data_IF_055700746802
#
_entry.id   IF_055700746802
#
_cell.length_a   1.000
_cell.length_b   1.000
_cell.length_c   1.000
_cell.angle_alpha   90.00
_cell.angle_beta   90.00
_cell.angle_gamma   90.00
#
_symmetry.space_group_name_H-M   'P 1'
#
loop_
_entity.id
_entity.type
_entity.pdbx_description
1 polymer ?
#
# COMPACT_ATOMS: atom_id res chain seq x y z
N UNK A 1 -2.95 -22.76 -20.83
CA UNK A 1 -2.04 -23.95 -20.85
C UNK A 1 -1.84 -24.03 -18.77
N UNK A 2 -1.48 -22.92 -18.22
CA UNK A 2 -1.20 -22.85 -16.79
C UNK A 2 -2.30 -22.97 -15.79
N UNK A 3 -3.72 -22.26 -16.40
CA UNK A 3 -4.98 -22.73 -15.93
C UNK A 3 -5.40 -24.12 -16.01
N UNK A 4 -4.93 -24.67 -17.14
CA UNK A 4 -5.38 -26.59 -17.33
C UNK A 4 -4.05 -26.99 -16.39
N UNK A 5 -3.20 -26.83 -16.08
CA UNK A 5 -1.78 -27.51 -15.29
C UNK A 5 -2.41 -27.62 -13.47
N UNK A 6 -3.00 -25.96 -13.18
CA UNK A 6 -3.85 -26.10 -11.88
C UNK A 6 -4.99 -26.44 -11.77
N UNK A 7 -5.94 -27.54 -13.03
CA UNK A 7 -6.76 -28.18 -13.04
C UNK A 7 -8.32 -26.60 -12.57
N UNK A 8 -8.07 -25.39 -12.67
CA UNK A 8 -8.38 -24.24 -12.02
C UNK A 8 -10.12 -24.56 -12.34
N UNK A 9 -10.66 -25.25 -13.31
CA UNK A 9 -11.81 -25.30 -13.43
C UNK A 9 -12.71 -26.26 -12.74
N UNK A 10 -12.33 -27.71 -12.96
CA UNK A 10 -12.58 -28.79 -12.09
C UNK A 10 -12.42 -28.51 -10.45
N UNK A 11 -11.04 -27.61 -9.93
CA UNK A 11 -11.23 -27.18 -8.37
C UNK A 11 -12.44 -26.33 -8.05
N UNK A 12 -12.39 -24.92 -9.12
CA UNK A 12 -13.84 -24.16 -8.62
C UNK A 12 -14.92 -25.00 -8.60
N UNK A 13 -15.08 -25.82 -9.64
CA UNK A 13 -16.41 -26.46 -9.78
C UNK A 13 -16.67 -27.27 -8.18
N UNK A 14 -15.56 -27.99 -7.91
CA UNK A 14 -15.40 -29.18 -6.85
C UNK A 14 -15.74 -28.39 -5.01
N UNK A 15 -14.88 -27.13 -5.03
CA UNK A 15 -14.53 -26.10 -4.09
C UNK A 15 -16.24 -25.36 -4.14
N UNK A 16 -16.57 -24.91 -4.86
CA UNK A 16 -17.90 -24.05 -4.77
C UNK A 16 -19.27 -25.23 -4.72
N UNK A 17 -19.14 -25.78 -5.50
CA UNK A 17 -20.14 -27.20 -6.03
C UNK A 17 -21.32 -26.47 -6.84
N UNK A 18 -20.47 -25.83 -7.88
CA UNK A 18 -21.31 -25.38 -9.02
C UNK A 18 -21.68 -26.37 -10.03
N UNK A 19 -22.14 -25.86 -11.13
CA UNK A 19 -21.90 -26.80 -12.69
C UNK A 19 -20.91 -26.51 -13.05
N UNK A 20 -20.76 -27.20 -14.30
CA UNK A 20 -19.37 -26.88 -15.38
C UNK A 20 -19.45 -25.97 -16.09
N UNK A 21 -20.78 -25.34 -16.66
CA UNK A 21 -20.41 -23.23 -17.04
C UNK A 21 -20.31 -22.38 -16.23
N UNK A 22 -20.90 -22.95 -15.23
CA UNK A 22 -20.54 -21.89 -14.51
C UNK A 22 -19.06 -21.86 -13.42
N UNK A 23 -18.63 -22.79 -13.20
CA UNK A 23 -16.86 -22.76 -12.84
C UNK A 23 -16.11 -22.86 -14.53
N UNK A 24 -16.48 -22.76 -15.92
CA UNK A 24 -15.83 -21.91 -17.15
C UNK A 24 -15.84 -20.40 -17.28
N UNK A 25 -17.00 -20.38 -16.61
CA UNK A 25 -16.68 -18.62 -16.47
C UNK A 25 -16.58 -18.23 -15.50
N UNK A 26 -15.74 -18.48 -14.42
CA UNK A 26 -14.88 -18.11 -14.05
C UNK A 26 -13.47 -18.29 -14.84
N UNK A 27 -13.29 -19.10 -15.31
CA UNK A 27 -11.79 -18.91 -15.61
C UNK A 27 -11.79 -17.98 -17.00
N UNK A 28 -13.43 -17.92 -17.38
CA UNK A 28 -13.28 -16.56 -18.80
C UNK A 28 -13.41 -15.25 -18.26
N UNK A 29 -13.85 -15.23 -17.00
CA UNK A 29 -13.98 -13.92 -16.14
C UNK A 29 -12.69 -13.63 -15.63
N UNK A 30 -11.82 -14.68 -15.26
CA UNK A 30 -10.40 -14.58 -14.71
C UNK A 30 -9.45 -13.93 -16.24
N UNK A 31 -9.27 -14.47 -17.41
CA UNK A 31 -8.76 -14.18 -18.29
C UNK A 31 -9.54 -12.81 -19.02
N UNK A 32 -10.19 -12.71 -18.95
CA UNK A 32 -10.98 -11.39 -19.42
C UNK A 32 -10.17 -10.27 -18.67
N UNK A 33 -10.02 -10.27 -17.19
CA UNK A 33 -9.66 -9.04 -16.34
C UNK A 33 -7.72 -9.26 -16.77
N UNK A 34 -7.26 -10.39 -17.08
CA UNK A 34 -5.85 -10.57 -17.48
C UNK A 34 -5.67 -9.92 -19.13
N UNK A 35 -6.17 -9.88 -20.17
CA UNK A 35 -5.88 -9.95 -21.16
C UNK A 35 -6.92 -8.18 -21.76
N UNK A 36 -8.28 -8.27 -21.48
CA UNK A 36 -9.18 -7.09 -22.87
C UNK A 36 -10.09 -6.54 -21.26
N UNK A 37 -9.98 -6.64 -20.41
CA UNK A 37 -10.85 -6.45 -18.96
C UNK A 37 -12.31 -5.78 -19.97
N UNK A 38 -12.80 -6.56 -20.21
CA UNK A 38 -13.82 -5.97 -21.43
C UNK A 38 -15.29 -5.99 -19.88
N UNK A 39 -16.38 -5.39 -20.72
CA UNK A 39 -17.90 -5.39 -19.60
C UNK A 39 -18.07 -6.80 -20.06
N UNK A 40 -18.71 -6.99 -19.32
CA UNK A 40 -19.64 -8.22 -18.64
C UNK A 40 -21.00 -8.21 -19.50
N UNK A 41 -21.36 -6.53 -19.30
CA UNK A 41 -23.09 -6.50 -19.83
C UNK A 41 -22.70 -6.36 -21.78
N UNK A 42 -21.58 -6.57 -22.35
CA UNK A 42 -21.79 -5.79 -23.91
C UNK A 42 -20.97 -6.94 -24.55
N UNK A 43 -19.55 -7.06 -24.39
CA UNK A 43 -18.26 -7.22 -24.95
C UNK A 43 -18.11 -8.94 -24.04
N UNK A 44 -18.04 -8.89 -23.35
CA UNK A 44 -17.48 -10.19 -22.59
C UNK A 44 -18.32 -12.05 -23.20
N UNK A 45 -19.48 -11.71 -23.68
CA UNK A 45 -20.09 -13.03 -24.46
C UNK A 45 -19.75 -13.26 -25.41
N UNK A 46 -19.54 -12.35 -26.84
CA UNK A 46 -18.82 -12.14 -27.77
C UNK A 46 -17.56 -12.67 -27.99
N UNK A 47 -16.53 -11.76 -27.16
CA UNK A 47 -15.27 -12.26 -26.98
C UNK A 47 -15.22 -14.24 -26.46
N UNK A 48 -15.79 -14.42 -25.67
CA UNK A 48 -15.69 -15.86 -25.24
C UNK A 48 -15.87 -16.72 -26.42
N UNK A 49 -16.96 -16.41 -27.16
CA UNK A 49 -16.94 -17.17 -28.33
C UNK A 49 -15.86 -17.21 -29.72
N UNK A 50 -16.01 -16.08 -29.77
CA UNK A 50 -14.55 -15.64 -30.58
C UNK A 50 -13.17 -16.20 -30.14
N UNK A 51 -13.08 -16.53 -29.35
CA UNK A 51 -12.03 -17.21 -28.49
C UNK A 51 -11.56 -18.66 -28.78
N UNK A 52 -10.30 -18.88 -28.28
CA UNK A 52 -10.10 -20.03 -28.29
C UNK A 52 -10.40 -21.22 -26.93
N UNK A 53 -11.07 -20.76 -25.75
CA UNK A 53 -11.93 -21.04 -24.76
C UNK A 53 -12.73 -21.88 -24.91
N UNK A 54 -13.90 -21.94 -25.54
CA UNK A 54 -14.73 -23.08 -25.94
C UNK A 54 -13.91 -24.62 -26.37
N UNK A 55 -13.14 -24.19 -27.21
CA UNK A 55 -12.21 -25.44 -27.40
C UNK A 55 -11.25 -25.51 -26.39
N UNK A 56 -10.88 -25.37 -25.74
CA UNK A 56 -10.10 -25.77 -24.81
C UNK A 56 -10.96 -26.58 -23.68
N UNK A 57 -11.54 -25.40 -23.06
CA UNK A 57 -12.70 -26.60 -21.98
C UNK A 57 -13.74 -26.94 -22.22
N UNK A 58 -13.66 -27.33 -24.09
CA UNK A 58 -15.31 -28.03 -24.28
C UNK A 58 -16.47 -27.12 -23.15
N UNK A 59 -16.21 -26.32 -23.72
CA UNK A 59 -17.94 -24.94 -23.13
C UNK A 59 -18.74 -25.33 -23.82
N UNK A 60 -19.49 -25.67 -24.49
CA UNK A 60 -20.89 -25.16 -24.60
C UNK A 60 -20.89 -24.18 -24.65
N UNK A 61 -20.82 -22.61 -25.90
CA UNK A 61 -21.61 -21.23 -25.73
C UNK A 61 -22.55 -20.92 -26.58
N UNK A 62 -23.53 -22.09 -26.63
CA UNK A 62 -24.65 -21.66 -27.28
C UNK A 62 -25.62 -20.78 -26.82
N UNK A 63 -25.65 -21.58 -25.48
CA UNK A 63 -26.70 -20.64 -24.33
C UNK A 63 -25.77 -19.62 -23.97
N UNK A 64 -24.83 -19.09 -23.97
CA UNK A 64 -23.95 -18.07 -23.13
C UNK A 64 -24.56 -16.91 -23.20
N UNK A 65 -24.76 -16.05 -22.13
CA UNK A 65 -25.37 -15.19 -21.95
C UNK A 65 -24.88 -13.91 -20.93
N UNK A 66 -25.08 -12.99 -21.01
CA UNK A 66 -24.76 -11.74 -19.98
C UNK A 66 -25.44 -12.41 -18.94
N UNK A 67 -26.66 -12.42 -18.51
CA UNK A 67 -27.27 -13.69 -17.29
C UNK A 67 -26.34 -14.22 -16.71
N UNK A 68 -26.07 -15.49 -17.48
CA UNK A 68 -25.00 -16.85 -17.31
C UNK A 68 -23.99 -16.26 -16.56
N UNK A 69 -23.16 -14.94 -16.95
CA UNK A 69 -21.88 -14.84 -16.40
C UNK A 69 -22.12 -13.39 -14.88
N UNK A 70 -23.54 -13.07 -14.91
CA UNK A 70 -23.79 -12.34 -13.98
C UNK A 70 -23.97 -13.41 -12.57
N UNK A 71 -24.77 -14.44 -13.09
CA UNK A 71 -25.10 -15.73 -11.98
C UNK A 71 -23.66 -16.50 -11.67
N UNK A 72 -23.05 -16.21 -12.33
CA UNK A 72 -21.52 -16.93 -12.24
C UNK A 72 -20.92 -15.87 -11.26
N UNK A 73 -21.09 -14.73 -11.29
CA UNK A 73 -20.67 -13.69 -10.01
C UNK A 73 -21.35 -13.81 -8.86
N UNK A 74 -22.70 -14.08 -8.98
CA UNK A 74 -23.36 -14.30 -8.00
C UNK A 74 -23.18 -15.36 -7.18
N UNK A 75 -22.36 -16.57 -7.75
CA UNK A 75 -22.04 -17.64 -7.29
C UNK A 75 -20.55 -17.64 -6.16
N UNK A 76 -19.90 -16.44 -6.65
CA UNK A 76 -18.75 -16.00 -5.80
C UNK A 76 -18.71 -15.08 -4.52
N UNK A 77 -20.41 -14.66 -4.72
CA UNK A 77 -20.24 -13.56 -3.64
C UNK A 77 -21.90 -13.20 -3.88
N UNK A 78 -22.96 -13.53 -3.39
CA UNK A 78 -24.02 -13.05 -2.91
C UNK A 78 -25.34 -12.38 -1.65
N UNK A 79 -26.46 -12.40 -1.85
CA UNK A 79 -27.00 -11.82 -0.46
C UNK A 79 -27.71 -12.97 -0.53
N UNK A 80 -28.36 -14.23 0.61
CA UNK A 80 -29.14 -14.94 0.96
C UNK A 80 -30.87 -13.68 1.30
N UNK A 81 -31.34 -14.56 1.06
CA UNK A 81 -33.50 -14.02 1.33
C UNK A 81 -32.99 -12.86 2.82
N UNK A 82 -32.49 -13.46 4.08
CA UNK A 82 -32.34 -12.65 4.64
C UNK A 82 -31.22 -11.81 5.09
N UNK A 83 -30.66 -11.80 3.91
CA UNK A 83 -29.57 -10.29 4.04
C UNK A 83 -28.34 -10.87 4.62
N UNK A 84 -28.22 -11.67 4.78
CA UNK A 84 -26.69 -13.07 5.47
C UNK A 84 -25.91 -13.04 3.62
N UNK A 85 -24.82 -12.42 3.90
CA UNK A 85 -23.66 -12.17 2.89
C UNK A 85 -22.83 -13.44 2.64
N UNK A 86 -22.57 -14.30 1.25
CA UNK A 86 -22.25 -15.05 1.55
C UNK A 86 -21.09 -14.76 0.52
N UNK A 87 -19.50 -15.40 0.88
CA UNK A 87 -18.11 -14.53 0.30
C UNK A 87 -17.52 -15.98 -0.05
N UNK A 88 -18.42 -16.94 -0.79
CA UNK A 88 -17.51 -18.38 -1.68
C UNK A 88 -16.41 -17.55 -2.09
N UNK A 89 -16.17 -17.11 -2.95
CA UNK A 89 -15.11 -16.38 -3.30
C UNK A 89 -13.90 -16.42 -2.26
N UNK A 90 -13.96 -15.95 -1.25
CA UNK A 90 -12.92 -16.06 -0.37
C UNK A 90 -12.37 -17.85 0.14
N UNK A 91 -13.59 -18.41 0.37
CA UNK A 91 -13.31 -20.19 0.41
C UNK A 91 -12.30 -20.50 -0.77
N UNK A 92 -13.07 -20.33 -2.14
CA UNK A 92 -12.38 -20.28 -3.23
C UNK A 92 -10.72 -20.17 -3.25
N UNK A 93 -10.53 -18.59 -2.75
CA UNK A 93 -9.17 -18.43 -2.86
C UNK A 93 -8.45 -18.93 -1.92
N UNK A 94 -8.73 -19.48 -0.46
CA UNK A 94 -7.93 -20.14 0.68
C UNK A 94 -7.69 -21.30 -0.22
N UNK A 95 -8.95 -21.97 -0.71
CA UNK A 95 -8.83 -23.66 -0.96
C UNK A 95 -7.57 -23.64 -2.33
N UNK A 96 -7.67 -22.60 -3.10
CA UNK A 96 -6.60 -22.80 -4.13
C UNK A 96 -4.93 -22.32 -3.78
N UNK A 97 -4.98 -21.43 -3.12
CA UNK A 97 -3.70 -21.02 -1.87
C UNK A 97 -3.16 -21.94 -1.17
N UNK A 98 -3.94 -22.78 -0.92
CA UNK A 98 -3.82 -24.16 -0.14
C UNK A 98 -3.26 -24.94 -0.95
N UNK A 99 -4.04 -25.69 -2.31
CA UNK A 99 -3.57 -26.15 -3.05
C UNK A 99 -2.26 -25.63 -3.81
N UNK A 100 -2.15 -24.65 -4.15
CA UNK A 100 -0.65 -24.25 -5.00
C UNK A 100 0.36 -24.47 -3.77
N UNK A 101 -0.02 -24.24 -2.63
CA UNK A 101 1.26 -24.41 -1.16
C UNK A 101 1.30 -25.91 -1.02
N UNK A 102 0.39 -26.68 -1.27
CA UNK A 102 -0.01 -28.05 -1.21
C UNK A 102 1.63 -28.59 -2.08
N UNK A 103 1.52 -28.01 -3.25
CA UNK A 103 2.26 -28.45 -4.32
C UNK A 103 3.29 -27.91 -4.74
N UNK A 104 3.71 -26.52 -4.11
CA UNK A 104 4.63 -25.74 -4.23
C UNK A 104 5.54 -25.96 -3.32
N UNK A 105 7.28 -26.54 -3.24
CA UNK A 105 7.95 -26.29 -2.12
C UNK A 105 8.52 -24.60 -1.69
N UNK A 106 7.46 -23.78 -1.31
CA UNK A 106 8.22 -22.73 -0.50
C UNK A 106 8.95 -22.90 0.48
N UNK A 107 10.40 -22.63 0.60
CA UNK A 107 11.30 -22.83 1.19
C UNK A 107 11.12 -22.50 2.41
N UNK A 108 12.08 -22.61 3.61
CA UNK A 108 11.79 -22.27 4.71
C UNK A 108 12.07 -20.40 4.62
N UNK A 109 11.65 -19.39 5.39
CA UNK A 109 11.76 -17.81 5.38
C UNK A 109 11.47 -17.07 4.51
N UNK A 110 10.47 -17.33 4.40
CA UNK A 110 9.61 -16.84 3.01
C UNK A 110 9.45 -15.09 3.36
N UNK A 111 9.43 -14.42 2.58
CA UNK A 111 9.32 -12.92 1.85
C UNK A 111 8.06 -12.74 1.18
N UNK A 112 6.87 -12.51 2.34
CA UNK A 112 5.25 -12.12 1.69
C UNK A 112 5.14 -10.52 1.92
N UNK A 113 5.05 -10.37 0.67
CA UNK A 113 4.88 -8.59 0.39
C UNK A 113 3.50 -8.28 0.77
N UNK A 114 3.20 -7.72 1.59
CA UNK A 114 1.92 -7.08 1.95
C UNK A 114 1.38 -5.51 1.64
N UNK A 115 0.99 -4.90 0.60
CA UNK A 115 0.28 -3.80 0.07
C UNK A 115 -1.29 -3.55 -0.11
N UNK A 116 -2.18 -2.51 -0.05
CA UNK A 116 -3.12 -2.18 0.33
C UNK A 116 -3.06 -1.22 -0.97
N UNK A 117 -3.96 -1.41 -2.04
CA UNK A 117 -4.48 -1.14 -2.78
C UNK A 117 -6.23 0.19 -2.98
N UNK A 118 -6.32 1.06 -3.26
CA UNK A 118 -8.04 1.28 -3.38
C UNK A 118 -8.22 1.88 -4.73
N UNK A 119 -9.24 1.23 -5.06
CA UNK A 119 -9.95 1.64 -6.23
C UNK A 119 -11.29 1.71 -6.27
N UNK A 120 -11.71 2.98 -7.16
CA UNK A 120 -12.87 3.73 -7.18
C UNK A 120 -14.01 3.09 -7.77
N UNK A 121 -14.93 3.76 -6.84
CA UNK A 121 -16.51 2.99 -7.17
C UNK A 121 -17.67 3.95 -7.22
N UNK A 122 -17.72 3.49 -8.54
CA UNK A 122 -19.13 4.23 -8.76
C UNK A 122 -20.28 4.21 -8.27
N UNK A 123 -20.82 3.02 -7.87
CA UNK A 123 -21.68 2.38 -7.75
C UNK A 123 -22.15 3.28 -5.84
N UNK A 124 -23.45 2.36 -5.33
CA UNK A 124 -23.93 3.14 -4.48
C UNK A 124 -24.24 2.28 -3.23
N UNK A 125 -24.03 1.07 -3.61
CA UNK A 125 -24.95 -0.43 -2.70
C UNK A 125 -23.58 -1.34 -1.76
N UNK A 126 -22.21 -0.87 -2.02
CA UNK A 126 -21.60 -1.32 -1.06
C UNK A 126 -20.79 -1.44 -0.50
N UNK A 127 -20.65 -1.91 1.01
CA UNK A 127 -20.83 -1.46 2.13
C UNK A 127 -19.08 -1.31 2.48
N UNK A 128 -18.23 -1.80 1.25
CA UNK A 128 -16.67 -1.63 1.52
C UNK A 128 -16.30 -0.36 0.85
N UNK A 129 -17.17 0.11 0.57
CA UNK A 129 -17.34 1.48 -0.82
C UNK A 129 -17.17 2.76 0.47
N UNK A 130 -16.37 3.52 1.04
CA UNK A 130 -16.38 4.28 1.67
C UNK A 130 -15.15 5.71 0.91
N UNK A 131 -15.36 6.96 1.46
CA UNK A 131 -14.83 8.03 1.01
C UNK A 131 -13.66 7.78 1.83
N UNK A 132 -12.26 8.15 0.89
CA UNK A 132 -11.00 8.11 0.98
C UNK A 132 -10.15 8.18 0.42
N UNK A 133 -8.57 8.43 -0.08
CA UNK A 133 -7.99 8.57 -0.73
C UNK A 133 -8.11 7.67 -1.95
N UNK A 134 -8.17 8.25 -2.77
CA UNK A 134 -7.86 7.46 -3.81
C UNK A 134 -6.22 7.48 -4.48
N UNK A 135 -5.56 6.57 -5.61
CA UNK A 135 -4.87 6.55 -6.05
C UNK A 135 -4.14 8.07 -6.37
N UNK A 136 -4.85 8.79 -7.15
CA UNK A 136 -4.56 9.96 -7.51
C UNK A 136 -4.31 11.13 -6.27
N UNK A 137 -4.18 10.95 -5.09
CA UNK A 137 -4.60 11.48 -3.89
C UNK A 137 -5.69 12.19 -3.72
N UNK A 138 -6.69 12.14 -4.57
CA UNK A 138 -8.17 12.71 -4.35
C UNK A 138 -8.86 11.91 -3.92
N UNK A 139 -9.59 12.95 -2.71
CA UNK A 139 -11.31 12.03 -1.98
C UNK A 139 -11.73 11.89 -2.91
N UNK A 140 -12.15 10.24 -2.92
CA UNK A 140 -13.24 9.80 -3.58
C UNK A 140 -14.26 8.85 -2.95
N UNK A 141 -15.28 8.28 -3.27
CA UNK A 141 -15.62 6.98 -2.96
C UNK A 141 -14.74 5.80 -3.83
N UNK A 142 -13.83 4.85 -2.54
CA UNK A 142 -13.15 3.99 -3.05
C UNK A 142 -13.55 2.25 -2.23
N UNK A 143 -13.25 1.39 -2.75
CA UNK A 143 -13.03 0.27 -1.68
C UNK A 143 -11.48 0.29 -1.69
N UNK A 144 -11.03 -0.43 -0.99
CA UNK A 144 -9.45 -0.89 -0.65
C UNK A 144 -9.89 -2.46 -0.71
N UNK A 145 -8.15 -3.46 -0.86
CA UNK A 145 -8.05 -4.22 -1.15
C UNK A 145 -6.89 -4.44 -0.68
N UNK A 146 -6.48 -5.31 0.65
CA UNK A 146 -5.47 -5.97 0.75
C UNK A 146 -4.78 -6.97 0.07
N UNK A 147 -4.01 -7.08 -0.49
CA UNK A 147 -3.17 -8.14 -1.28
C UNK A 147 -1.67 -8.25 -0.18
N UNK A 148 -1.63 -9.91 -0.18
CA UNK A 148 -0.64 -10.91 0.22
C UNK A 148 0.17 -11.84 -0.75
N UNK A 149 1.15 -11.02 -1.48
CA UNK A 149 1.35 -12.44 -2.12
C UNK A 149 3.27 -13.07 -1.83
N UNK A 150 3.53 -14.26 -2.00
CA UNK A 150 4.74 -14.47 -1.97
C UNK A 150 5.22 -14.07 -2.72
N UNK A 151 6.86 -13.79 -2.31
CA UNK A 151 7.61 -12.85 -3.06
C UNK A 151 8.76 -13.86 -4.58
N UNK A 152 8.55 -15.38 -3.91
CA UNK A 152 9.49 -15.35 -5.40
C UNK A 152 8.10 -16.10 -6.51
N UNK A 153 7.22 -16.53 -6.52
CA UNK A 153 5.73 -16.60 -6.84
C UNK A 153 5.38 -15.96 -7.84
N UNK A 154 5.30 -14.46 -7.26
CA UNK A 154 4.06 -13.46 -7.08
C UNK A 154 2.42 -14.37 -6.97
N UNK A 155 2.82 -15.57 -6.33
CA UNK A 155 1.01 -15.75 -6.34
C UNK A 155 0.40 -15.44 -4.57
N UNK A 156 -0.59 -14.45 -5.44
CA UNK A 156 -1.50 -14.00 -4.24
C UNK A 156 -2.29 -15.04 -3.08
N UNK A 157 -1.30 -15.17 -1.94
CA UNK A 157 -1.44 -15.57 -1.01
C UNK A 157 -3.01 -15.50 -0.34
N UNK A 158 -3.08 -14.22 -0.14
CA UNK A 158 -4.23 -13.81 0.29
C UNK A 158 -5.07 -11.97 -0.21
N UNK A 159 -5.95 -12.53 -0.90
CA UNK A 159 -6.67 -11.07 -1.45
C UNK A 159 -8.27 -10.47 -0.62
N UNK A 160 -8.22 -9.37 -0.04
CA UNK A 160 -9.57 -8.96 0.78
C UNK A 160 -9.60 -7.64 0.13
N UNK A 161 -11.40 -7.53 0.35
CA UNK A 161 -11.29 -6.22 0.20
C UNK A 161 -11.17 -5.49 1.73
N UNK A 162 -11.25 -4.13 1.86
CA UNK A 162 -11.02 -2.92 3.34
C UNK A 162 -11.97 -2.05 2.46
N UNK A 163 -12.94 -1.41 3.87
CA UNK A 163 -13.26 -0.19 4.07
C UNK A 163 -12.84 0.50 3.51
N UNK A 164 -13.20 1.49 2.70
CA UNK A 164 -12.47 2.45 1.72
C UNK A 164 -11.80 3.74 2.96
N UNK A 165 -12.27 4.11 3.43
CA UNK A 165 -12.04 4.80 4.54
C UNK A 165 -10.83 4.20 5.21
N UNK A 166 -10.26 2.83 5.75
CA UNK A 166 -9.54 2.50 6.83
C UNK A 166 -8.63 3.33 5.96
N UNK A 167 -7.21 3.30 7.14
CA UNK A 167 -5.80 3.35 7.26
C UNK A 167 -5.14 1.76 6.70
N UNK A 168 -3.75 2.34 6.24
CA UNK A 168 -3.33 0.95 5.99
C UNK A 168 -2.88 0.25 7.59
N UNK A 169 -2.31 1.31 8.42
CA UNK A 169 -2.14 0.92 9.58
C UNK A 169 -3.06 -0.52 10.40
N UNK A 170 -3.84 0.31 10.15
CA UNK A 170 -5.16 -0.53 11.02
C UNK A 170 -5.39 -1.64 9.87
N UNK A 171 -4.74 -2.15 8.65
CA UNK A 171 -5.07 -3.31 8.46
C UNK A 171 -4.05 -4.78 8.62
N UNK A 172 -3.07 -4.44 9.54
CA UNK A 172 -2.26 -5.16 9.43
C UNK A 172 -2.74 -6.46 10.04
N UNK A 173 -3.11 -5.73 11.47
CA UNK A 173 -3.83 -7.02 12.25
C UNK A 173 -4.73 -7.55 11.96
N UNK A 174 -5.61 -7.47 10.76
CA UNK A 174 -6.63 -8.36 10.31
C UNK A 174 -5.96 -8.93 9.78
N UNK A 175 -4.73 -8.69 8.79
CA UNK A 175 -4.20 -9.54 7.63
C UNK A 175 -3.17 -10.55 8.36
N UNK A 176 -2.67 -10.21 9.34
CA UNK A 176 -1.69 -11.16 10.39
C UNK A 176 -3.03 -12.25 11.25
N UNK A 177 -3.96 -12.15 11.63
CA UNK A 177 -5.10 -12.92 12.25
C UNK A 177 -5.52 -13.85 10.49
N UNK A 178 -5.11 -13.59 9.65
CA UNK A 178 -6.29 -14.14 8.74
C UNK A 178 -4.62 -15.11 8.02
N UNK A 179 -3.72 -14.71 8.17
CA UNK A 179 -2.48 -15.39 8.00
C UNK A 179 -2.44 -16.54 8.74
N UNK A 180 -2.44 -16.70 10.02
CA UNK A 180 -2.75 -17.41 11.21
C UNK A 180 -3.97 -18.02 10.87
N UNK A 181 -5.20 -18.13 10.24
CA UNK A 181 -6.05 -18.48 10.23
C UNK A 181 -6.06 -19.84 8.83
N UNK A 182 -5.12 -19.47 8.15
CA UNK A 182 -4.60 -19.91 6.64
C UNK A 182 -3.68 -20.94 7.27
N UNK A 183 -3.07 -20.75 8.33
CA UNK A 183 -2.20 -21.64 8.54
C UNK A 183 -0.57 -21.46 7.83
N UNK A 184 -0.65 -20.12 7.52
CA UNK A 184 0.60 -19.39 7.33
C UNK A 184 1.36 -19.30 8.29
N UNK A 185 2.67 -19.63 8.54
CA UNK A 185 3.12 -19.76 9.39
C UNK A 185 5.22 -18.72 9.68
N UNK A 186 5.31 -18.30 10.51
CA UNK A 186 6.96 -17.83 9.98
C UNK A 186 7.46 -17.45 8.64
N UNK A 187 6.01 -16.54 8.28
CA UNK A 187 6.76 -16.04 7.10
C UNK A 187 7.68 -14.02 7.59
N UNK A 188 8.45 -13.88 6.87
CA UNK A 188 8.84 -12.40 6.65
C UNK A 188 7.48 -11.30 6.27
N UNK A 189 7.06 -10.41 6.63
CA UNK A 189 5.99 -9.61 5.96
C UNK A 189 7.01 -8.62 5.67
N UNK A 190 7.05 -8.14 4.50
CA UNK A 190 7.98 -7.12 3.49
C UNK A 190 6.45 -5.61 3.71
N UNK A 191 6.49 -4.75 4.34
CA UNK A 191 5.26 -3.82 4.35
C UNK A 191 5.86 -2.77 4.29
N UNK A 192 4.74 -1.51 3.38
CA UNK A 192 4.65 -0.05 3.48
C UNK A 192 4.83 0.70 4.47
N UNK A 193 5.76 1.90 4.43
CA UNK A 193 5.75 2.16 5.73
C UNK A 193 4.80 2.73 6.02
N UNK A 194 3.32 2.75 6.00
CA UNK A 194 2.23 3.49 6.62
C UNK A 194 1.71 2.46 7.26
N UNK A 195 2.14 1.07 7.65
CA UNK A 195 2.03 -0.47 8.15
C UNK A 195 3.03 -0.72 9.38
N UNK A 196 4.03 0.52 9.37
CA UNK A 196 5.18 0.14 10.27
C UNK A 196 5.15 1.11 11.23
N UNK A 197 4.79 0.50 12.52
CA UNK A 197 5.07 1.05 13.59
C UNK A 197 5.07 0.39 15.22
N UNK A 198 5.41 1.08 16.30
CA UNK A 198 5.77 0.50 17.30
C UNK A 198 4.72 -0.71 17.60
N UNK A 199 3.60 -0.63 17.66
CA UNK A 199 2.39 -1.42 18.11
C UNK A 199 2.12 -2.84 17.20
N UNK A 200 2.32 -2.26 15.83
CA UNK A 200 2.30 -3.61 14.43
C UNK A 200 3.70 -3.77 14.55
N UNK A 201 4.97 -3.38 14.62
CA UNK A 201 5.97 -4.61 15.06
C UNK A 201 5.47 -5.72 16.26
N UNK A 202 5.59 -5.15 17.48
CA UNK A 202 5.04 -5.97 18.59
C UNK A 202 3.97 -6.65 18.25
N UNK A 203 3.06 -6.58 17.47
CA UNK A 203 1.84 -7.62 16.95
C UNK A 203 2.69 -8.78 16.07
N UNK A 204 2.48 -8.27 15.12
CA UNK A 204 3.29 -9.75 14.29
C UNK A 204 4.29 -9.91 14.38
N UNK A 205 5.06 -9.54 15.39
CA UNK A 205 5.38 -10.64 16.35
C UNK A 205 5.21 -11.58 17.45
N UNK A 206 4.47 -11.09 18.05
CA UNK A 206 3.62 -11.97 18.94
C UNK A 206 2.73 -12.99 17.93
N UNK A 207 2.50 -12.79 16.73
CA UNK A 207 2.08 -13.79 16.70
C UNK A 207 2.91 -15.20 15.27
N UNK A 208 4.44 -14.45 16.02
CA UNK A 208 5.49 -15.51 15.16
C UNK A 208 5.88 -15.18 13.74
N UNK A 209 5.51 -14.18 13.24
CA UNK A 209 6.03 -13.29 12.01
C UNK A 209 7.35 -12.19 12.27
N UNK A 210 8.21 -11.92 11.03
CA UNK A 210 9.00 -11.04 11.16
C UNK A 210 8.16 -9.96 10.26
N UNK A 211 9.22 -8.78 10.47
CA UNK A 211 8.46 -7.70 9.69
C UNK A 211 9.41 -6.91 8.88
N UNK A 212 9.51 -6.40 7.33
CA UNK A 212 10.22 -5.59 7.00
C UNK A 212 9.89 -4.34 6.66
N UNK A 213 10.11 -3.49 6.53
CA UNK A 213 9.19 -2.31 6.32
C UNK A 213 9.89 -1.05 6.61
N UNK A 214 10.16 0.29 5.99
CA UNK A 214 10.76 2.06 6.09
C UNK A 214 9.95 2.31 7.12
N UNK A 215 11.06 2.71 8.19
CA UNK A 215 10.12 3.66 9.14
C UNK A 215 10.02 4.97 8.71
N UNK A 216 8.68 5.37 8.85
CA UNK A 216 8.30 6.92 8.63
C UNK A 216 8.80 7.91 9.83
N UNK A 217 9.33 9.43 9.55
CA UNK A 217 9.71 9.96 10.24
C UNK A 217 9.23 9.37 11.92
N UNK A 218 10.04 9.67 12.53
CA UNK A 218 9.93 9.00 14.31
C UNK A 218 10.29 10.12 15.22
N UNK A 219 10.39 9.34 16.51
CA UNK A 219 10.13 10.30 17.78
C UNK A 219 12.26 10.74 17.49
N UNK A 220 12.36 10.93 18.61
CA UNK A 220 13.95 11.18 19.09
C UNK A 220 14.85 9.83 18.54
N UNK A 221 14.00 8.72 18.57
CA UNK A 221 15.25 7.19 18.48
C UNK A 221 14.81 7.49 16.86
N UNK A 222 14.35 7.97 16.01
CA UNK A 222 14.50 7.67 14.75
C UNK A 222 15.75 8.92 14.39
N UNK A 223 15.74 10.37 15.35
CA UNK A 223 17.14 11.00 15.11
C UNK A 223 18.25 10.11 15.19
N UNK A 224 18.75 10.17 16.08
CA UNK A 224 19.51 8.75 16.72
C UNK A 224 19.72 7.79 15.46
N UNK A 225 19.24 6.92 15.54
CA UNK A 225 19.34 6.38 14.12
C UNK A 225 19.63 6.14 12.86
N UNK A 226 19.03 7.84 12.77
CA UNK A 226 19.82 8.41 11.15
C UNK A 226 21.39 8.94 11.46
N UNK A 227 21.54 9.59 12.72
CA UNK A 227 22.81 10.19 13.03
C UNK A 227 23.55 9.14 13.31
N UNK A 228 23.18 7.58 13.41
CA UNK A 228 24.58 6.60 13.63
C UNK A 228 25.39 6.60 12.81
N UNK A 229 25.66 6.74 11.79
CA UNK A 229 26.83 6.36 10.94
C UNK A 229 26.73 8.43 9.77
N UNK A 230 27.78 8.89 10.21
CA UNK A 230 28.28 10.31 9.43
C UNK A 230 28.35 9.80 7.67
N UNK A 231 28.04 10.44 7.25
CA UNK A 231 28.22 10.27 5.72
C UNK A 231 29.46 9.89 5.10
N UNK A 232 30.38 10.27 5.54
CA UNK A 232 31.62 10.12 4.93
C UNK A 232 32.15 8.45 5.03
N UNK A 233 31.82 8.14 6.60
CA UNK A 233 31.51 6.72 6.58
C UNK A 233 30.64 5.87 5.77
N UNK A 234 29.12 6.26 5.96
CA UNK A 234 28.27 5.36 4.98
C UNK A 234 28.73 5.30 3.51
N UNK A 235 29.40 6.36 2.95
CA UNK A 235 29.48 6.96 1.48
C UNK A 235 30.56 6.03 1.23
N UNK A 236 30.96 5.02 1.64
CA UNK A 236 32.51 3.87 1.32
C UNK A 236 31.93 3.19 0.30
N UNK A 237 33.03 2.87 -0.85
CA UNK A 237 32.97 1.35 -1.38
C UNK A 237 32.44 0.23 -0.88
N UNK A 238 32.69 -0.22 0.45
CA UNK A 238 32.07 -1.43 1.15
C UNK A 238 30.99 -1.48 1.35
N UNK A 239 30.31 -0.64 1.52
CA UNK A 239 28.42 -0.31 1.69
C UNK A 239 27.89 -0.26 0.17
N UNK A 240 28.29 -0.01 -0.96
CA UNK A 240 27.42 0.32 -2.10
C UNK A 240 27.16 -0.90 -2.53
N UNK A 241 25.77 -0.46 -2.50
CA UNK A 241 24.90 -1.49 -3.30
C UNK A 241 24.61 -1.40 -4.41
N UNK A 242 24.49 -2.35 -4.93
CA UNK A 242 24.08 -2.47 -6.89
C UNK A 242 23.37 -3.04 -6.97
N UNK A 243 21.78 -2.13 -7.30
CA UNK A 243 20.22 -3.14 -7.27
C UNK A 243 20.51 -3.95 -8.55
N UNK A 244 19.92 -4.45 -9.09
CA UNK A 244 19.38 -5.33 -9.93
C UNK A 244 19.21 -4.27 -11.24
N UNK A 245 18.51 -3.00 -11.19
CA UNK A 245 18.28 -2.02 -12.16
C UNK A 245 19.51 -1.34 -12.31
N UNK A 246 20.23 -2.15 -12.00
CA UNK A 246 21.63 -1.25 -11.75
C UNK A 246 22.46 0.24 -10.92
N UNK A 247 21.39 0.73 -10.51
CA UNK A 247 21.23 1.49 -9.70
C UNK A 247 22.11 1.66 -8.19
N UNK A 248 23.05 2.61 -7.28
CA UNK A 248 23.60 2.63 -6.61
C UNK A 248 23.33 3.25 -5.51
N UNK A 249 23.07 2.36 -4.54
CA UNK A 249 23.33 2.55 -2.87
C UNK A 249 23.94 2.37 -1.88
N UNK A 250 24.19 3.32 -1.36
CA UNK A 250 24.81 3.05 -0.11
C UNK A 250 23.84 2.15 1.14
N UNK A 251 24.68 1.50 2.00
CA UNK A 251 23.39 1.08 2.75
C UNK A 251 24.48 0.16 3.52
N UNK A 252 23.80 0.50 5.27
CA UNK A 252 24.61 -0.17 6.41
C UNK A 252 23.56 -0.53 7.54
N UNK A 253 24.18 -1.65 7.69
CA UNK A 253 22.67 -2.25 8.96
C UNK A 253 23.58 -2.54 10.32
N UNK A 254 22.85 -2.14 10.95
CA UNK A 254 23.55 -2.64 12.82
C UNK A 254 22.54 -3.07 13.75
N UNK A 255 22.59 -3.61 14.89
CA UNK A 255 21.28 -4.05 15.88
C UNK A 255 21.15 -2.44 16.44
N UNK A 256 20.03 -1.86 16.60
CA UNK A 256 19.57 -0.78 17.64
C UNK A 256 18.07 -1.13 18.01
N UNK A 257 18.12 0.13 18.80
CA UNK A 257 16.80 0.27 18.98
C UNK A 257 15.86 1.57 18.44
N UNK A 258 14.29 1.11 17.83
CA UNK A 258 13.75 2.07 17.29
C UNK A 258 12.17 2.02 17.32
N UNK A 259 11.17 2.64 17.51
CA UNK A 259 9.56 2.24 17.90
C UNK A 259 9.81 2.02 19.19
N UNK A 260 10.34 1.92 20.06
CA UNK A 260 10.13 0.92 21.35
C UNK A 260 10.18 -0.26 21.40
N UNK A 261 11.28 -0.48 20.19
CA UNK A 261 11.85 -2.05 20.21
C UNK A 261 13.26 -1.82 20.34
N UNK A 262 13.91 -2.97 21.09
CA UNK A 262 15.42 -2.88 21.85
C UNK A 262 16.08 -3.33 20.43
N UNK A 263 15.66 -4.60 20.00
CA UNK A 263 16.61 -5.04 19.34
C UNK A 263 15.85 -5.39 17.86
N UNK A 264 16.17 -4.09 17.33
CA UNK A 264 16.19 -4.36 15.98
C UNK A 264 16.82 -4.32 14.25
N UNK A 265 16.79 -5.33 13.65
CA UNK A 265 18.09 -4.89 12.54
C UNK A 265 17.73 -3.63 11.63
N UNK A 266 17.97 -2.44 12.30
CA UNK A 266 18.20 -1.41 11.55
C UNK A 266 19.16 -1.12 10.03
N UNK A 267 19.17 -0.80 8.85
CA UNK A 267 19.81 -0.56 8.01
C UNK A 267 19.09 1.11 7.14
N UNK A 268 20.20 2.05 7.38
CA UNK A 268 20.43 3.27 7.24
C UNK A 268 20.38 2.66 5.42
N UNK A 269 19.84 3.26 4.47
CA UNK A 269 20.27 3.50 3.04
C UNK A 269 20.21 4.90 2.25
N UNK A 270 21.61 5.11 1.58
CA UNK A 270 21.40 6.36 0.88
C UNK A 270 20.91 6.61 -0.64
N UNK A 271 20.49 7.21 -0.97
CA UNK A 271 20.24 7.06 -2.46
C UNK A 271 21.65 8.63 -2.99
N UNK A 272 22.57 8.31 -3.49
CA UNK A 272 23.24 9.27 -3.89
C UNK A 272 22.83 10.55 -4.91
N UNK A 273 21.89 9.97 -5.75
CA UNK A 273 21.28 10.57 -7.19
C UNK A 273 19.78 11.49 -6.46
N UNK A 274 19.06 10.45 -5.88
CA UNK A 274 18.37 11.28 -5.58
C UNK A 274 18.32 12.45 -3.93
N UNK A 275 19.18 12.15 -3.33
CA UNK A 275 19.77 13.10 -2.67
C UNK A 275 20.43 14.89 -2.96
N UNK A 276 21.17 14.10 -4.37
CA UNK A 276 21.72 15.07 -5.02
C UNK A 276 20.47 16.19 -5.58
N UNK A 277 19.12 15.50 -6.17
CA UNK A 277 18.12 15.96 -6.76
C UNK A 277 17.02 16.57 -5.89
N UNK A 278 17.05 16.18 -4.28
CA UNK A 278 16.91 16.96 -3.23
C UNK A 278 16.97 18.04 -2.63
N UNK A 279 18.71 18.03 -2.36
CA UNK A 279 19.26 19.48 -2.67
C UNK A 279 19.17 20.44 -3.65
N UNK A 280 19.27 20.37 -5.08
CA UNK A 280 19.16 20.89 -6.13
C UNK A 280 18.14 21.43 -5.80
N UNK A 281 17.14 20.93 -5.54
CA UNK A 281 15.62 21.08 -5.09
C UNK A 281 15.05 22.29 -4.35
N UNK A 282 16.05 22.01 -2.96
CA UNK A 282 15.93 22.69 -1.53
C UNK A 282 17.04 23.90 -1.96
N UNK A 283 18.20 23.97 -2.48
CA UNK A 283 18.44 24.99 -3.18
C UNK A 283 17.72 26.51 -3.90
N UNK A 284 17.15 25.64 -4.84
CA UNK A 284 16.03 26.16 -5.91
C UNK A 284 14.55 27.42 -5.30
N UNK A 285 14.32 26.46 -3.77
CA UNK A 285 13.37 27.02 -3.36
C UNK A 285 13.83 27.47 -2.19
N UNK A 286 14.91 27.75 -1.72
CA UNK A 286 15.42 28.78 -0.69
C UNK A 286 15.89 29.87 -2.18
N UNK A 287 16.39 30.12 -2.96
CA UNK A 287 16.96 30.52 -3.89
C UNK A 287 15.72 32.03 -4.00
N UNK A 288 14.05 30.83 -4.55
CA UNK A 288 12.73 31.48 -4.76
C UNK A 288 12.67 32.37 -3.28
N UNK A 289 12.18 31.94 -2.65
CA UNK A 289 12.23 32.43 -1.26
C UNK A 289 13.09 34.10 -0.38
N UNK A 290 14.51 34.01 -1.11
CA UNK A 290 15.13 34.66 -0.84
C UNK A 290 15.33 35.98 -2.36
N UNK A 291 14.86 35.73 -3.51
CA UNK A 291 14.67 36.27 -4.26
C UNK A 291 13.03 37.04 -4.30
N UNK A 292 12.23 36.77 -3.62
CA UNK A 292 10.68 36.86 -3.65
C UNK A 292 11.34 38.11 -2.54
N UNK A 293 11.53 38.24 -1.59
CA UNK A 293 11.97 39.18 -0.22
C UNK A 293 12.84 40.45 -1.05
N UNK A 294 13.49 40.57 -2.29
CA UNK A 294 14.30 41.18 -2.57
C UNK A 294 13.42 42.62 -3.35
N UNK A 295 12.04 42.39 -4.08
CA UNK A 295 12.07 43.64 -4.79
C UNK A 295 10.48 44.21 -4.40
N UNK A 296 10.70 44.32 -2.94
CA UNK A 296 9.72 45.15 -2.05
C UNK A 296 10.04 46.44 -1.56
N UNK A 297 11.23 46.86 -1.40
CA UNK A 297 11.81 48.33 -0.78
C UNK A 297 13.07 49.07 -1.39
N UNK A 298 12.64 49.70 -2.23
CA UNK A 298 13.59 50.88 -2.67
C UNK A 298 13.00 51.25 -3.83
N UNK A 299 11.91 51.72 -3.95
CA UNK A 299 11.47 52.99 -4.98
C UNK A 299 10.92 53.90 -4.26
N UNK A 300 11.98 55.04 -4.12
CA UNK A 300 11.56 56.70 -3.91
C UNK A 300 11.91 57.56 -2.81
N UNK A 301 13.44 58.07 -2.58
CA UNK A 301 13.40 59.60 -3.32
C UNK A 301 14.78 60.02 -3.16
N UNK A 302 14.88 60.67 -4.39
CA UNK A 302 16.12 61.25 -4.54
C UNK A 302 16.26 62.27 -4.15
N UNK A 303 17.64 62.47 -3.84
CA UNK A 303 18.03 63.81 -3.35
C UNK A 303 19.59 64.13 -3.61
N UNK A 304 19.86 65.05 -4.44
CA UNK A 304 21.27 65.40 -4.92
C UNK A 304 22.26 65.76 -3.86
N UNK A 305 23.76 65.26 -4.65
CA UNK A 305 24.74 66.10 -4.37
C UNK A 305 25.71 66.37 -3.36
N UNK A 306 26.77 65.92 -3.27
CA UNK A 306 28.32 66.48 -3.10
C UNK A 306 29.46 66.19 -2.47
N UNK A 307 30.49 65.78 -3.02
CA UNK A 307 31.42 66.36 -2.60
C UNK A 307 32.64 65.04 -1.71
N UNK A 308 33.48 64.55 -2.50
CA UNK A 308 35.08 64.38 -2.33
C UNK A 308 35.81 63.71 -1.24
N UNK A 309 36.45 62.90 -1.47
CA UNK A 309 37.64 62.62 -0.94
C UNK A 309 37.97 61.36 0.28
N UNK A 310 39.40 60.80 0.53
CA UNK A 310 39.42 59.25 0.74
C UNK A 310 40.31 59.32 2.07
N UNK A 311 40.37 57.99 2.91
CA UNK A 311 41.07 57.55 3.51
C UNK A 311 40.57 57.24 4.93
N UNK A 312 40.82 56.24 6.11
CA UNK A 312 41.74 55.67 6.26
C UNK A 312 41.68 54.22 6.76
N UNK A 313 42.66 53.00 6.97
CA UNK A 313 42.93 52.12 7.58
C UNK A 313 42.48 52.39 9.24
N UNK A 314 42.08 51.60 9.83
CA UNK A 314 42.44 51.15 11.52
C UNK A 314 41.75 50.31 11.96
N UNK A 315 43.23 49.43 12.15
CA UNK A 315 42.93 48.02 12.96
C UNK A 315 42.51 48.19 14.37
N UNK A 316 42.16 47.92 14.92
CA UNK A 316 41.99 47.85 16.40
C UNK A 316 41.15 45.91 16.49
N UNK A 317 42.21 45.35 16.63
CA UNK A 317 42.40 43.92 17.88
C UNK A 317 41.98 44.34 19.23
N UNK A 318 41.58 43.35 20.46
CA UNK A 318 41.59 42.84 21.60
C UNK A 318 41.17 42.26 22.56
N UNK A 319 41.73 40.97 22.53
CA UNK A 319 41.52 40.50 24.20
C UNK A 319 39.83 39.89 24.39
N UNK A 320 39.21 38.75 24.78
CA UNK A 320 39.57 37.42 25.50
C UNK A 320 40.06 38.14 26.88
N UNK A 321 39.70 37.45 27.98
CA UNK A 321 39.79 37.07 29.68
C UNK A 321 38.76 36.77 30.34
N UNK A 322 38.61 36.06 31.03
CA UNK A 322 36.98 35.04 32.14
C UNK A 322 37.43 35.21 33.20
N UNK A 323 36.03 34.80 33.98
CA UNK A 323 35.67 34.51 35.28
C UNK A 323 34.84 34.15 35.40
N UNK A 324 33.82 33.14 36.18
CA UNK A 324 34.50 32.31 36.88
C UNK A 324 33.38 31.79 37.99
N UNK A 325 33.16 30.81 38.23
CA UNK A 325 32.66 30.11 40.24
C UNK A 325 31.35 30.08 40.24
N UNK A 326 30.45 28.89 40.23
CA UNK A 326 29.71 28.13 41.62
C UNK A 326 29.30 28.82 42.80
N UNK A 327 28.25 28.45 43.09
CA UNK A 327 27.48 26.74 43.69
C UNK A 327 26.10 26.74 43.86
N UNK A 328 25.75 25.77 43.84
CA UNK A 328 24.70 25.02 45.19
C UNK A 328 23.54 24.42 44.91
N UNK A 329 23.50 23.45 45.60
CA UNK A 329 22.38 21.78 45.87
C UNK A 329 21.50 22.55 46.91
N UNK A 330 20.59 21.86 46.58
CA UNK A 330 20.45 20.60 47.70
C UNK A 330 19.01 20.02 47.23
N UNK A 331 19.13 18.12 47.83
CA UNK A 331 18.34 16.93 47.15
C UNK A 331 16.58 17.04 48.46
N UNK A 332 15.69 16.26 47.50
CA UNK A 332 15.07 15.21 48.32
C UNK A 332 13.85 15.51 49.28
N UNK A 333 13.15 14.67 49.73
CA UNK A 333 12.97 12.95 49.30
C UNK A 333 11.10 12.56 49.50
N UNK A 334 10.87 11.67 49.05
CA UNK A 334 9.75 10.76 49.38
C UNK A 334 8.66 10.69 48.92
N UNK A 335 7.34 9.57 48.93
CA UNK A 335 7.87 8.24 49.59
C UNK A 335 6.14 7.53 48.83
N UNK A 336 6.53 6.33 48.62
CA UNK A 336 5.69 5.03 49.60
C UNK A 336 4.24 4.93 49.12
N UNK A 337 3.82 3.65 49.33
CA UNK A 337 1.99 3.36 49.72
C UNK A 337 1.57 2.40 48.28
N UNK A 338 1.92 1.39 47.95
CA UNK A 338 0.56 0.14 48.81
C UNK A 338 -0.75 0.40 48.79
N UNK A 339 -1.09 -0.93 47.92
CA UNK A 339 -2.63 -0.83 48.47
C UNK A 339 -3.14 -1.96 47.74
N UNK A 340 -3.21 -3.47 48.33
CA UNK A 340 -3.96 -4.32 47.48
C UNK A 340 -5.31 -4.53 47.88
N UNK A 341 -6.33 -5.45 46.42
CA UNK A 341 -7.61 -5.85 46.94
C UNK A 341 -8.79 -5.69 45.91
N UNK A 342 -9.72 -5.86 45.07
CA UNK A 342 -9.97 -7.43 45.53
C UNK A 342 -11.48 -7.44 44.53
N UNK A 343 -11.52 -8.66 43.94
CA UNK A 343 -12.55 -9.49 43.72
C UNK A 343 -14.24 -8.88 42.76
N UNK A 344 -14.69 -9.15 41.64
CA UNK A 344 -15.85 -8.82 41.14
C UNK A 344 -17.50 -9.53 41.89
N UNK A 345 -18.54 -9.88 41.57
CA UNK A 345 -19.20 -9.01 40.03
C UNK A 345 -20.51 -8.98 39.85
N UNK A 346 -21.06 -8.40 38.85
CA UNK A 346 -22.19 -9.21 38.35
C UNK A 346 -23.46 -8.49 38.55
N UNK A 347 -23.88 -7.63 37.73
CA UNK A 347 -25.67 -7.37 37.92
C UNK A 347 -25.92 -6.91 36.57
N UNK A 348 -27.61 -7.57 35.88
CA UNK A 348 -27.96 -7.76 34.63
C UNK A 348 -28.88 -6.63 34.60
N UNK A 349 -29.59 -5.96 33.14
CA UNK A 349 -30.56 -5.37 32.75
C UNK A 349 -31.09 -4.40 33.25
N UNK A 350 -32.50 -3.65 32.07
CA UNK A 350 -32.21 -3.38 30.90
C UNK A 350 -32.93 -2.31 30.45
N UNK A 351 -32.84 -2.11 29.18
CA UNK A 351 -34.23 -1.13 28.72
C UNK A 351 -34.77 0.30 28.68
N UNK A 352 -34.35 1.31 28.21
CA UNK A 352 -35.55 2.45 27.44
C UNK A 352 -35.73 2.93 26.26
N UNK A 353 -36.58 2.52 25.58
CA UNK A 353 -36.98 2.66 24.10
C UNK A 353 -37.59 4.63 24.82
N UNK A 354 -37.09 5.58 24.06
CA UNK A 354 -38.23 6.25 23.79
C UNK A 354 -38.00 7.08 22.78
N UNK A 355 -38.70 7.21 21.71
CA UNK A 355 -39.16 7.80 20.15
C UNK A 355 -39.90 8.96 20.60
N UNK A 356 -39.64 10.12 20.05
CA UNK A 356 -40.77 11.31 19.56
C UNK A 356 -39.23 12.03 18.44
N UNK A 357 -40.51 12.25 17.73
CA UNK A 357 -40.41 13.55 16.34
C UNK A 357 -40.66 14.66 16.84
N UNK A 358 -40.63 15.41 15.90
CA UNK A 358 -40.52 16.38 15.04
C UNK A 358 -40.31 17.71 15.20
N UNK A 359 -39.40 18.66 14.46
CA UNK A 359 -40.06 19.91 14.51
C UNK A 359 -39.18 20.79 13.39
N UNK A 360 -40.23 21.17 12.65
CA UNK A 360 -40.07 22.18 11.47
C UNK A 360 -39.05 23.35 11.16
N UNK A 361 -38.65 23.38 9.85
CA UNK A 361 -38.86 25.12 9.16
C UNK A 361 -37.87 25.84 9.40
N UNK A 362 -37.62 26.11 8.06
CA UNK A 362 -36.63 27.27 7.69
C UNK A 362 -36.31 26.89 5.88
N UNK A 363 -37.26 27.25 5.46
CA UNK A 363 -36.82 27.65 3.83
C UNK A 363 -36.72 28.96 3.71
N UNK A 364 -36.05 29.58 3.46
CA UNK A 364 -35.07 31.05 2.74
C UNK A 364 -34.33 30.72 0.91
N UNK A 365 -35.35 30.12 0.12
CA UNK A 365 -34.33 30.56 -1.11
C UNK A 365 -33.81 32.56 -1.19
N UNK A 366 -32.60 33.00 -1.71
CA UNK A 366 -32.71 34.33 -2.84
C UNK A 366 -31.15 34.21 -2.70
N UNK A 367 -31.13 34.12 -4.69
CA UNK A 367 -30.37 34.65 -5.79
C UNK A 367 -29.06 34.76 -5.76
N UNK A 368 -28.65 34.16 -6.95
CA UNK A 368 -27.87 34.80 -7.89
C UNK A 368 -27.74 33.57 -9.10
N UNK A 369 -28.73 33.81 -10.35
CA UNK A 369 -28.44 33.55 -11.51
C UNK A 369 -27.50 34.59 -12.00
N UNK A 370 -26.02 33.48 -13.27
CA UNK A 370 -26.68 33.67 -14.48
C UNK A 370 -24.85 33.01 -14.66
N UNK A 371 -24.73 32.32 -16.17
CA UNK A 371 -25.17 31.68 -16.87
C UNK A 371 -24.42 31.03 -17.98
N UNK A 372 -25.18 30.58 -19.37
CA UNK A 372 -24.14 29.83 -20.14
C UNK A 372 -24.60 28.35 -20.00
N UNK A 373 -25.36 27.75 -20.82
CA UNK A 373 -25.61 27.20 -22.56
C UNK A 373 -24.93 26.12 -22.53
N UNK A 374 -24.70 25.20 -23.13
CA UNK A 374 -26.00 24.32 -23.85
C UNK A 374 -25.65 24.24 -25.24
N UNK A 375 -25.55 22.99 -26.15
CA UNK A 375 -25.19 22.47 -27.76
C UNK A 375 -24.96 21.05 -27.16
N UNK A 376 -26.56 20.66 -27.17
CA UNK A 376 -27.74 20.44 -28.32
C UNK A 376 -26.82 19.05 -29.75
N UNK A 377 -27.57 18.04 -29.28
CA UNK A 377 -27.81 16.87 -30.15
C UNK A 377 -27.89 17.17 -31.57
N UNK A 378 -27.58 16.98 -32.66
CA UNK A 378 -28.90 16.23 -33.88
C UNK A 378 -28.26 15.06 -34.17
N UNK A 379 -29.47 14.37 -34.82
CA UNK A 379 -29.72 13.31 -35.81
C UNK A 379 -28.93 13.75 -36.98
N UNK A 380 -28.28 12.63 -37.73
CA UNK A 380 -29.04 13.18 -39.15
C UNK A 380 -28.51 11.07 -40.18
N UNK A 381 -29.78 10.94 -40.66
CA UNK A 381 -29.57 9.41 -40.76
C UNK A 381 -28.88 9.69 -42.56
N UNK A 382 -28.10 8.47 -42.90
CA UNK A 382 -28.53 8.07 -44.56
C UNK A 382 -27.19 7.31 -45.26
N UNK A 383 -27.88 6.09 -45.29
CA UNK A 383 -27.34 4.99 -46.42
C UNK A 383 -26.47 4.27 -46.41
N UNK A 384 -26.19 3.22 -47.24
CA UNK A 384 -24.90 2.42 -47.39
C UNK A 384 -24.75 2.40 -48.89
N UNK A 385 -22.83 1.67 -49.02
CA UNK A 385 -23.02 0.74 -49.73
C UNK A 385 -21.47 -0.04 -49.90
N UNK A 386 -21.54 -0.93 -50.19
CA UNK A 386 -20.61 -2.32 -50.48
C UNK A 386 -18.84 -1.54 -51.01
N UNK A 387 -18.12 -2.47 -50.17
CA UNK A 387 -16.89 -2.75 -51.01
C UNK A 387 -15.37 -2.57 -50.75
N UNK A 388 -14.87 -3.79 -50.54
CA UNK A 388 -13.44 -4.41 -49.72
C UNK A 388 -12.17 -3.90 -50.77
N UNK A 389 -10.88 -3.17 -49.35
CA UNK A 389 -9.82 -3.63 -50.39
C UNK A 389 -8.65 -2.87 -49.17
N UNK A 390 -7.79 -2.67 -49.11
CA UNK A 390 -7.21 -4.50 -48.90
C UNK A 390 -5.78 -3.99 -47.31
N UNK A 391 -5.40 -4.89 -46.57
CA UNK A 391 -4.51 -5.23 -45.48
C UNK A 391 -3.42 -3.63 -45.51
N UNK A 392 -3.30 -3.45 -44.54
CA UNK A 392 -2.54 -2.53 -43.84
C UNK A 392 -1.86 -2.58 -42.49
N UNK A 393 -0.71 -3.07 -42.47
CA UNK A 393 -0.02 -3.76 -41.09
C UNK A 393 -0.18 -2.67 -40.32
N UNK A 394 -0.94 -2.65 -39.13
CA UNK A 394 -0.55 -1.52 -37.99
C UNK A 394 -0.04 -2.48 -36.94
N UNK A 395 0.97 -2.28 -35.91
CA UNK A 395 1.54 -2.84 -34.67
C UNK A 395 0.65 -2.15 -33.43
N UNK A 396 0.21 -3.14 -32.57
CA UNK A 396 -0.72 -2.32 -31.88
C UNK A 396 0.24 -1.39 -30.79
N UNK A 397 -0.47 -0.63 -30.58
CA UNK A 397 -0.02 0.59 -29.76
C UNK A 397 -0.98 0.31 -28.17
N UNK A 398 0.03 -0.25 -27.34
CA UNK A 398 -0.24 -0.98 -26.02
C UNK A 398 0.16 0.28 -25.52
N UNK A 399 -0.42 1.49 -25.20
CA UNK A 399 -0.18 2.66 -23.77
C UNK A 399 -0.56 1.51 -22.65
N UNK A 400 0.47 1.36 -22.50
CA UNK A 400 0.44 0.56 -20.83
C UNK A 400 0.90 1.87 -20.26
N UNK A 401 -0.45 2.36 -19.38
CA UNK A 401 0.14 3.75 -18.51
C UNK A 401 1.31 3.33 -17.46
N UNK A 402 2.41 3.54 -17.64
CA UNK A 402 3.46 3.61 -16.55
C UNK A 402 2.83 4.72 -15.36
N UNK A 403 1.71 4.05 -14.28
CA UNK A 403 1.66 4.36 -13.14
C UNK A 403 3.35 4.11 -12.14
N UNK A 404 3.63 5.37 -12.14
CA UNK A 404 5.47 4.91 -11.19
C UNK A 404 4.47 4.07 -9.79
N UNK A 405 5.13 2.98 -9.46
CA UNK A 405 5.30 2.38 -8.48
C UNK A 405 7.01 2.68 -7.47
N UNK A 406 6.57 4.34 -6.72
CA UNK A 406 7.82 4.70 -6.25
C UNK A 406 8.06 3.12 -5.35
N UNK A 407 9.42 3.08 -5.52
CA UNK A 407 10.03 1.20 -5.34
C UNK A 407 9.96 1.36 -3.99
N UNK A 408 9.09 -0.17 -3.57
CA UNK A 408 9.95 -0.67 -2.14
C UNK A 408 11.14 -2.12 -2.35
N UNK A 409 12.26 -2.04 -2.65
CA UNK A 409 12.81 -2.70 -2.72
C UNK A 409 13.71 -2.96 -1.29
N UNK A 410 13.42 -4.16 -1.02
CA UNK A 410 13.76 -4.96 0.69
C UNK A 410 15.44 -5.16 0.11
N UNK A 411 15.87 -4.39 1.20
CA UNK A 411 17.66 -5.00 0.69
C UNK A 411 17.60 -5.87 1.98
N UNK A 412 18.11 -7.18 1.16
CA UNK A 412 19.14 -8.55 2.57
C UNK A 412 20.02 -8.25 2.83
N UNK A 413 20.37 -8.00 4.06
CA UNK A 413 21.83 -7.98 4.45
C UNK A 413 21.62 -9.98 4.87
N UNK A 414 22.37 -10.69 4.38
CA UNK A 414 22.42 -12.09 4.44
C UNK A 414 23.46 -12.07 5.60
N UNK A 415 22.69 -12.35 6.97
CA UNK A 415 23.36 -13.07 7.97
C UNK A 415 24.23 -14.13 7.63
N UNK A 416 25.84 -14.55 7.91
CA UNK A 416 26.43 -15.53 8.03
C UNK A 416 25.66 -16.23 9.38
N UNK A 417 25.05 -17.80 8.99
CA UNK A 417 24.64 -18.64 9.70
C UNK A 417 26.11 -19.15 10.69
N UNK A 418 26.84 -18.94 11.82
CA UNK A 418 28.00 -19.81 12.35
C UNK A 418 27.10 -21.26 12.52
N UNK A 419 27.95 -21.90 12.31
CA UNK A 419 28.10 -23.38 11.71
C UNK A 419 28.34 -24.40 13.21
N UNK A 420 27.16 -24.59 13.59
CA UNK A 420 26.41 -25.53 15.01
C UNK A 420 27.42 -27.41 14.94
N UNK A 421 28.75 -26.70 15.42
CA UNK A 421 29.25 -27.90 16.04
C UNK A 421 28.47 -28.89 16.55
N UNK A 422 28.47 -30.44 15.47
CA UNK A 422 27.53 -31.50 16.11
C UNK A 422 28.80 -32.25 16.42
N UNK A 423 28.69 -32.44 17.87
CA UNK A 423 29.46 -33.31 19.13
C UNK A 423 29.38 -34.60 18.57
N UNK A 424 30.42 -35.82 18.18
CA UNK A 424 30.39 -37.07 17.81
C UNK A 424 29.83 -37.95 18.80
N UNK A 425 28.87 -38.56 18.03
CA UNK A 425 27.91 -39.56 19.02
C UNK A 425 28.71 -40.92 19.31
N UNK A 426 29.44 -40.91 20.68
CA UNK A 426 29.68 -42.27 21.03
C UNK A 426 28.31 -43.13 21.29
N UNK A 427 28.78 -44.33 20.81
CA UNK A 427 27.35 -45.24 21.43
C UNK A 427 27.30 -46.48 20.05
N UNK A 428 28.10 -47.79 20.09
CA UNK A 428 28.63 -48.35 20.95
C UNK A 428 27.11 -49.62 21.81
N UNK A 429 26.68 -50.50 21.02
CA UNK A 429 25.79 -51.32 21.11
C UNK A 429 25.23 -51.67 20.06
#
# INVERSE_FOLDING_TARGET
AAAKDLSIVERARSILKVDLPVAQGFLALGLNQVVYRLPVSTRLTSWVRDSLLPQWEKWDVSNLSRRGFEGTLDALCSYTQGMRKLQAGLELQDELTRAWRGETREPAGFYYDFDTTKVRYYGTTQPYAEVGHASDRSIRRVVAFGLVTSRVHHHPVQLRPIMGSRSDFLSVDETVARLEGADVKGVTLVMDRGMVSAENIARVRKAGYHQIGMVRDGGDDWWEALGHWDEEALQRPENLVVRPSGERLYAQAWTGALLGQRQLRLALVVDPEEKELERLGRDEKVRELLGATGEGAGAGTSGRAGGAGPASEEKRTLHSGPAGEEPGAPRLPGGSGEGEGGDAPGRTAPAVQHGRGPLSGGDVSSVLREGRHREELQDGQGSALAGPDPLSERDPAGSVCHGALHGASALELGGAEAAEKIPPSDAGG
#
